data_IF_373029898317
#
_entry.id   IF_373029898317
#
_cell.length_a   1.000
_cell.length_b   1.000
_cell.length_c   1.000
_cell.angle_alpha   90.00
_cell.angle_beta   90.00
_cell.angle_gamma   90.00
#
_symmetry.space_group_name_H-M   'P 1'
#
loop_
_entity.id
_entity.type
_entity.pdbx_description
1 polymer ?
#
# COMPACT_ATOMS: atom_id res chain seq x y z
N UNK A 1 -10.48 71.57 -18.12
CA UNK A 1 -11.79 72.75 -18.32
C UNK A 1 -12.62 71.47 -17.33
N UNK A 2 -12.79 72.02 -15.86
CA UNK A 2 -13.95 71.76 -15.42
C UNK A 2 -14.85 70.85 -15.58
N UNK A 3 -15.74 69.97 -14.40
CA UNK A 3 -15.79 71.05 -13.16
C UNK A 3 -16.54 69.47 -12.28
N UNK A 4 -15.94 68.70 -10.85
CA UNK A 4 -16.79 69.54 -9.84
C UNK A 4 -18.16 69.06 -9.77
N UNK A 5 -18.42 68.07 -8.46
CA UNK A 5 -19.78 68.35 -7.41
C UNK A 5 -21.06 67.53 -7.43
N UNK A 6 -21.21 67.05 -5.98
CA UNK A 6 -21.42 67.36 -4.99
C UNK A 6 -21.70 65.99 -4.46
N UNK A 7 -21.64 65.51 -3.49
CA UNK A 7 -21.98 65.34 -2.33
C UNK A 7 -23.67 65.27 -1.77
N UNK A 8 -23.80 64.17 -1.08
CA UNK A 8 -24.74 64.47 0.16
C UNK A 8 -24.95 62.67 0.75
N UNK A 9 -24.52 62.80 1.72
CA UNK A 9 -24.49 62.58 3.38
C UNK A 9 -26.12 62.28 3.41
N UNK A 10 -26.58 60.65 3.84
CA UNK A 10 -27.66 60.32 4.80
C UNK A 10 -26.95 59.39 5.39
N UNK A 11 -27.03 59.19 7.11
CA UNK A 11 -26.86 58.72 8.28
C UNK A 11 -28.23 58.08 7.95
N UNK A 12 -28.43 56.89 9.00
CA UNK A 12 -29.69 55.87 9.35
C UNK A 12 -28.91 55.12 10.19
N UNK A 13 -29.07 55.10 11.38
CA UNK A 13 -28.47 54.30 12.62
C UNK A 13 -29.88 53.22 12.27
N UNK A 14 -29.57 51.78 12.17
CA UNK A 14 -30.87 51.08 13.04
C UNK A 14 -29.66 50.00 13.94
N UNK A 15 -30.02 50.09 14.84
CA UNK A 15 -29.08 48.86 16.04
C UNK A 15 -30.71 47.90 15.41
N UNK A 16 -29.56 46.76 15.26
CA UNK A 16 -30.43 45.49 15.61
C UNK A 16 -29.62 44.33 16.21
N UNK A 17 -29.64 44.48 17.64
CA UNK A 17 -29.24 43.11 17.91
C UNK A 17 -29.83 41.85 17.67
N UNK A 18 -29.20 41.27 17.03
CA UNK A 18 -29.77 39.14 17.18
C UNK A 18 -27.99 38.42 17.09
N UNK A 19 -27.55 38.60 18.82
CA UNK A 19 -26.78 37.49 19.11
C UNK A 19 -27.21 36.07 18.49
N UNK A 20 -26.05 35.56 17.00
CA UNK A 20 -26.07 34.36 16.65
C UNK A 20 -24.90 33.99 16.79
N UNK A 21 -24.64 33.40 18.06
CA UNK A 21 -22.96 32.28 18.08
C UNK A 21 -23.43 31.42 17.02
N UNK A 22 -22.66 31.67 15.86
CA UNK A 22 -22.80 30.83 14.61
C UNK A 22 -20.61 30.73 14.05
N UNK A 23 -20.20 30.00 14.90
CA UNK A 23 -18.82 29.70 14.65
C UNK A 23 -18.88 29.23 13.38
N UNK A 24 -18.40 29.85 11.83
CA UNK A 24 -18.12 29.39 10.76
C UNK A 24 -17.34 28.31 11.45
N UNK A 25 -17.89 26.78 11.54
CA UNK A 25 -16.57 25.67 11.36
C UNK A 25 -16.27 25.46 9.96
N UNK A 26 -14.58 25.97 9.99
CA UNK A 26 -13.41 25.88 9.02
C UNK A 26 -14.17 24.18 8.94
N UNK A 27 -14.61 23.90 7.88
CA UNK A 27 -14.02 23.16 7.22
C UNK A 27 -12.70 22.51 6.76
N UNK A 28 -11.91 22.49 7.13
CA UNK A 28 -10.24 22.38 6.60
C UNK A 28 -10.38 21.01 5.92
N UNK A 29 -9.66 20.93 4.82
CA UNK A 29 -9.64 19.73 3.99
C UNK A 29 -10.15 18.60 4.57
N UNK A 30 -10.97 18.02 4.57
CA UNK A 30 -11.54 16.65 5.06
C UNK A 30 -10.62 15.51 4.41
N UNK A 31 -9.55 15.26 5.79
CA UNK A 31 -9.02 14.59 5.20
C UNK A 31 -9.82 12.84 4.98
N UNK A 32 -10.09 12.32 4.10
CA UNK A 32 -10.43 10.90 4.12
C UNK A 32 -9.75 10.15 4.59
N UNK A 33 -10.51 9.33 5.62
CA UNK A 33 -9.85 8.51 6.61
C UNK A 33 -9.30 7.24 5.70
N UNK A 34 -7.43 7.26 5.64
CA UNK A 34 -6.70 6.97 5.14
C UNK A 34 -6.86 5.09 5.26
N UNK A 35 -7.67 4.84 4.27
CA UNK A 35 -7.45 2.73 4.05
C UNK A 35 -6.77 2.33 4.36
N UNK A 36 -6.88 0.86 4.99
CA UNK A 36 -5.29 -0.48 4.38
C UNK A 36 -5.64 -0.07 3.21
N UNK A 37 -4.13 -0.91 2.90
CA UNK A 37 -3.68 -0.98 1.47
C UNK A 37 -4.45 -2.55 1.26
N UNK A 38 -5.03 -2.22 -0.16
CA UNK A 38 -5.34 -3.87 -0.38
C UNK A 38 -3.94 -4.45 -1.35
N UNK A 39 -3.70 -5.39 -0.41
CA UNK A 39 -2.91 -6.62 -0.67
C UNK A 39 -2.92 -7.46 -1.99
N UNK A 40 -4.72 -7.66 -1.78
CA UNK A 40 -5.04 -9.04 -3.08
C UNK A 40 -4.76 -8.54 -3.95
N UNK A 41 -4.44 -9.84 -4.77
CA UNK A 41 -4.36 -9.61 -6.20
C UNK A 41 -2.79 -10.40 -6.59
N UNK A 42 -2.54 -10.10 -7.58
CA UNK A 42 -1.10 -11.28 -8.03
C UNK A 42 0.32 -9.55 -8.30
N UNK A 43 1.16 -10.28 -8.27
CA UNK A 43 2.92 -9.72 -7.81
C UNK A 43 3.61 -9.94 -8.78
N UNK A 44 4.29 -8.62 -8.98
CA UNK A 44 5.97 -9.19 -10.12
C UNK A 44 7.04 -8.64 -9.79
N UNK A 45 7.90 -9.53 -9.57
CA UNK A 45 9.02 -8.79 -9.37
C UNK A 45 9.20 -7.92 -10.63
N UNK A 46 10.24 -6.48 -9.98
CA UNK A 46 10.63 -5.41 -10.70
C UNK A 46 12.07 -5.10 -10.34
N UNK A 47 12.49 -5.94 -9.60
CA UNK A 47 14.11 -5.93 -9.78
C UNK A 47 14.73 -7.10 -10.04
N UNK A 48 14.44 -8.25 -10.88
CA UNK A 48 14.94 -9.31 -11.23
C UNK A 48 16.41 -8.80 -12.04
N UNK A 49 17.52 -9.18 -11.81
CA UNK A 49 18.59 -9.00 -13.27
C UNK A 49 17.97 -10.19 -13.93
N UNK A 50 17.23 -11.16 -14.71
CA UNK A 50 16.44 -11.59 -15.98
C UNK A 50 16.21 -11.70 -16.08
N UNK A 51 16.00 -11.19 -16.90
CA UNK A 51 15.13 -10.82 -18.08
C UNK A 51 13.50 -12.18 -18.07
N UNK A 52 14.02 -13.20 -18.52
CA UNK A 52 13.09 -14.63 -18.46
C UNK A 52 12.59 -15.36 -17.43
N UNK A 53 13.19 -14.34 -16.38
CA UNK A 53 13.34 -15.16 -15.11
C UNK A 53 12.82 -14.50 -13.78
N UNK A 54 11.79 -14.25 -13.09
CA UNK A 54 11.07 -13.27 -11.87
C UNK A 54 10.04 -14.38 -10.52
N UNK A 55 10.48 -13.08 -9.62
CA UNK A 55 9.29 -14.09 -8.37
C UNK A 55 8.16 -13.68 -8.85
N UNK A 56 6.92 -13.93 -8.57
CA UNK A 56 5.74 -13.58 -8.61
C UNK A 56 4.83 -14.25 -7.29
N UNK A 57 4.03 -13.14 -6.78
CA UNK A 57 3.08 -13.87 -5.87
C UNK A 57 1.85 -13.37 -6.05
N UNK A 58 0.82 -14.14 -5.25
CA UNK A 58 -0.62 -14.15 -5.36
C UNK A 58 -1.18 -13.80 -3.70
N UNK A 59 -1.84 -13.33 -3.65
CA UNK A 59 -2.27 -12.90 -2.00
C UNK A 59 -3.66 -13.08 -2.66
N UNK A 60 -4.50 -13.49 -1.69
CA UNK A 60 -5.73 -14.18 -1.71
C UNK A 60 -6.28 -13.91 0.38
N UNK A 61 -7.04 -13.36 0.31
CA UNK A 61 -7.74 -12.81 1.91
C UNK A 61 -6.13 -12.81 2.50
N UNK A 62 -5.85 -13.56 3.67
CA UNK A 62 -5.13 -13.84 4.31
C UNK A 62 -3.51 -14.77 4.24
N UNK A 63 -3.79 -15.77 2.90
CA UNK A 63 -3.01 -15.94 2.25
C UNK A 63 -2.10 -15.16 1.43
N UNK A 64 -0.60 -15.52 1.50
CA UNK A 64 0.66 -15.73 0.37
C UNK A 64 1.13 -16.76 -0.30
N UNK A 65 1.09 -16.72 -1.48
CA UNK A 65 1.77 -17.61 -2.48
C UNK A 65 3.38 -16.89 -3.16
N UNK A 66 4.22 -17.21 -3.03
CA UNK A 66 5.13 -16.82 -3.96
C UNK A 66 5.86 -18.08 -4.91
N UNK A 67 6.50 -17.78 -6.09
CA UNK A 67 6.42 -18.82 -7.31
C UNK A 67 7.82 -18.03 -7.41
N UNK A 68 8.66 -19.02 -8.15
CA UNK A 68 9.38 -19.04 -8.77
C UNK A 68 9.24 -18.96 -10.49
N UNK A 69 9.29 -18.44 -11.53
CA UNK A 69 9.17 -18.10 -12.59
C UNK A 69 10.23 -17.98 -13.89
N UNK A 70 10.07 -19.12 -14.37
CA UNK A 70 11.41 -18.94 -15.58
C UNK A 70 10.25 -19.25 -16.68
N UNK A 71 11.14 -19.31 -17.56
CA UNK A 71 11.08 -19.32 -19.22
C UNK A 71 9.64 -18.37 -19.66
N UNK A 72 10.25 -17.18 -19.06
CA UNK A 72 8.89 -15.99 -19.66
C UNK A 72 7.54 -16.53 -19.37
N UNK A 73 7.77 -17.35 -18.45
CA UNK A 73 5.90 -17.46 -17.79
C UNK A 73 5.97 -18.89 -18.08
N UNK A 74 6.54 -19.40 -18.76
CA UNK A 74 6.29 -20.88 -18.76
C UNK A 74 5.92 -22.00 -17.40
N UNK A 75 7.23 -21.90 -17.15
CA UNK A 75 7.61 -22.67 -15.66
C UNK A 75 7.35 -21.82 -14.49
N UNK A 76 6.70 -22.58 -13.53
CA UNK A 76 6.59 -21.72 -11.94
C UNK A 76 6.40 -23.09 -11.06
N UNK A 77 7.52 -22.28 -10.31
CA UNK A 77 7.87 -23.07 -8.89
C UNK A 77 7.69 -22.89 -7.89
N UNK A 78 6.76 -23.14 -6.50
CA UNK A 78 6.56 -22.81 -5.40
C UNK A 78 7.69 -22.20 -4.62
N UNK A 79 7.88 -21.06 -4.08
CA UNK A 79 9.01 -20.99 -3.25
C UNK A 79 8.35 -20.38 -1.81
N UNK A 80 7.21 -20.14 -1.79
CA UNK A 80 6.33 -19.86 0.05
C UNK A 80 5.12 -19.80 -0.47
N UNK A 81 4.52 -20.53 0.49
CA UNK A 81 3.27 -20.47 0.49
C UNK A 81 3.04 -19.92 2.36
N UNK A 82 1.91 -19.32 3.24
CA UNK A 82 1.89 -18.97 4.23
C UNK A 82 0.69 -18.07 4.34
N UNK A 83 0.19 -17.71 5.60
CA UNK A 83 -1.19 -17.11 6.08
C UNK A 83 -0.44 -16.21 6.99
N UNK A 84 -0.99 -14.72 6.78
CA UNK A 84 -0.56 -13.41 7.61
C UNK A 84 -1.84 -12.46 8.45
N UNK A 85 -1.90 -11.45 9.02
CA UNK A 85 -2.44 -11.02 9.47
C UNK A 85 -3.17 -9.59 8.05
N UNK A 86 -3.96 -9.36 7.55
CA UNK A 86 -4.46 -8.62 7.00
C UNK A 86 -4.00 -6.87 7.69
N UNK A 87 -3.67 -5.95 7.14
CA UNK A 87 -3.60 -4.52 7.38
C UNK A 87 -5.13 -4.21 7.76
N UNK A 88 -4.92 -3.34 8.67
CA UNK A 88 -6.64 -2.88 9.38
C UNK A 88 -6.18 -1.81 9.40
N UNK A 89 -4.68 -1.14 9.35
CA UNK A 89 -4.67 0.92 9.22
C UNK A 89 -3.62 1.08 7.92
N UNK A 90 -3.84 2.50 7.56
CA UNK A 90 -3.00 2.94 6.70
C UNK A 90 -1.88 3.17 6.73
N UNK A 91 -1.10 2.98 7.64
CA UNK A 91 0.31 3.30 8.19
C UNK A 91 0.93 2.08 7.24
N UNK A 92 1.76 3.08 7.26
CA UNK A 92 3.16 2.55 6.28
C UNK A 92 4.61 2.68 6.95
N UNK A 93 5.82 2.15 6.45
CA UNK A 93 5.96 0.75 6.20
C UNK A 93 4.65 -0.20 6.61
N UNK A 94 4.02 -1.09 6.42
CA UNK A 94 3.20 -2.08 6.46
C UNK A 94 3.82 -3.22 6.72
N UNK A 95 4.35 -4.10 8.07
CA UNK A 95 5.27 -5.23 8.29
C UNK A 95 4.57 -6.53 8.45
N UNK A 96 4.82 -7.34 8.02
CA UNK A 96 3.99 -8.29 8.32
C UNK A 96 5.19 -9.70 8.66
N UNK A 97 4.81 -10.83 9.24
CA UNK A 97 5.28 -12.27 9.46
C UNK A 97 4.05 -12.87 8.90
N UNK A 98 4.23 -14.17 7.63
CA UNK A 98 4.02 -14.80 7.01
C UNK A 98 4.34 -16.42 7.90
N UNK A 99 3.22 -16.90 8.13
CA UNK A 99 3.41 -18.63 8.89
C UNK A 99 3.55 -19.54 7.99
N UNK A 100 4.14 -20.13 7.61
CA UNK A 100 4.67 -20.98 6.39
C UNK A 100 3.69 -22.15 6.75
N UNK A 101 2.90 -22.58 5.05
CA UNK A 101 1.77 -23.53 5.13
C UNK A 101 2.94 -24.43 4.83
N UNK A 102 3.47 -25.74 5.89
CA UNK A 102 4.36 -27.01 5.59
C UNK A 102 3.58 -28.14 4.70
N UNK A 103 2.21 -27.77 4.45
CA UNK A 103 1.44 -29.03 3.50
C UNK A 103 1.66 -28.68 2.06
N UNK A 104 1.68 -27.32 2.14
CA UNK A 104 2.31 -26.91 0.68
C UNK A 104 4.00 -27.09 0.60
N UNK A 105 4.99 -26.44 1.19
CA UNK A 105 6.08 -26.12 1.05
C UNK A 105 6.83 -27.52 1.12
N UNK A 106 6.66 -27.97 2.25
CA UNK A 106 7.20 -29.41 1.91
C UNK A 106 7.24 -30.49 0.93
N UNK A 107 6.30 -30.35 0.39
CA UNK A 107 5.79 -31.07 -0.97
C UNK A 107 6.91 -30.57 -2.14
N UNK A 108 7.46 -28.98 -2.16
CA UNK A 108 7.95 -28.20 -3.75
C UNK A 108 10.00 -28.09 -2.87
N UNK A 109 10.47 -28.33 -4.19
CA UNK A 109 11.50 -28.71 -3.90
C UNK A 109 12.32 -27.53 -4.28
N UNK A 110 11.54 -26.08 -4.64
CA UNK A 110 12.65 -24.86 -4.37
C UNK A 110 11.78 -24.00 -3.56
N UNK A 111 11.11 -24.45 -2.99
CA UNK A 111 10.40 -23.79 -1.55
C UNK A 111 11.24 -23.40 -0.12
N UNK A 112 11.42 -22.82 0.23
CA UNK A 112 11.73 -21.90 1.63
C UNK A 112 11.49 -22.75 2.68
N UNK A 113 12.66 -23.38 3.23
CA UNK A 113 12.33 -24.32 4.64
C UNK A 113 11.79 -23.38 5.97
N UNK A 114 11.97 -21.96 5.65
CA UNK A 114 11.59 -21.32 6.96
C UNK A 114 10.42 -21.42 7.94
N UNK A 115 10.36 -21.02 9.19
CA UNK A 115 8.81 -21.16 9.49
C UNK A 115 8.32 -20.00 9.43
N UNK A 116 8.99 -18.88 9.13
CA UNK A 116 8.26 -17.83 8.78
C UNK A 116 8.62 -17.15 7.89
N UNK A 117 8.35 -15.88 7.19
CA UNK A 117 9.20 -15.03 6.32
C UNK A 117 8.29 -13.59 6.24
N UNK A 118 9.23 -12.39 6.65
CA UNK A 118 8.68 -11.22 6.79
C UNK A 118 8.83 -10.42 5.50
N UNK A 119 7.31 -10.23 5.63
CA UNK A 119 7.49 -9.17 4.19
C UNK A 119 6.98 -7.61 5.03
N UNK A 120 7.21 -6.49 3.57
CA UNK A 120 6.92 -5.18 4.38
C UNK A 120 6.44 -4.69 2.51
N UNK A 121 5.26 -3.70 3.10
CA UNK A 121 4.27 -2.95 2.00
C UNK A 121 5.39 -1.82 2.54
N UNK A 122 5.19 -0.71 0.99
CA UNK A 122 5.40 0.44 1.19
C UNK A 122 4.86 0.93 -0.10
N UNK A 123 4.39 2.25 -0.35
CA UNK A 123 4.69 2.83 -1.47
C UNK A 123 4.35 2.15 -2.69
N UNK A 124 2.74 1.06 -2.13
CA UNK A 124 2.73 0.20 -3.84
C UNK A 124 3.49 -0.86 -4.16
N UNK A 125 4.65 -1.02 -3.22
CA UNK A 125 5.84 -2.12 -3.75
C UNK A 125 5.54 -3.14 -2.04
N UNK A 126 5.89 -4.34 -1.92
CA UNK A 126 6.27 -5.25 -1.21
C UNK A 126 7.43 -5.83 -1.59
N UNK A 127 8.19 -5.77 -0.15
CA UNK A 127 9.82 -6.34 -0.28
C UNK A 127 10.10 -7.18 1.05
N UNK A 128 10.90 -8.58 0.65
CA UNK A 128 11.29 -9.51 1.45
C UNK A 128 12.63 -10.35 1.02
N UNK A 129 13.56 -10.63 1.94
CA UNK A 129 14.79 -11.46 1.62
C UNK A 129 14.34 -12.68 1.23
N UNK A 130 15.41 -13.13 0.14
CA UNK A 130 15.40 -14.72 -0.37
C UNK A 130 16.99 -14.85 0.02
N UNK A 131 17.39 -15.90 0.33
CA UNK A 131 18.18 -16.49 0.68
C UNK A 131 18.62 -17.40 0.15
N UNK A 132 19.86 -17.42 -0.90
CA UNK A 132 20.11 -18.77 -1.80
C UNK A 132 21.67 -18.98 -1.74
N UNK A 133 22.26 -20.12 -1.38
CA UNK A 133 23.53 -20.38 -1.86
C UNK A 133 24.42 -19.30 -0.65
N UNK A 134 24.28 -18.77 0.62
CA UNK A 134 24.61 -18.13 1.19
C UNK A 134 24.82 -16.71 1.01
N UNK A 135 24.23 -16.14 -0.54
CA UNK A 135 23.47 -14.88 -1.26
C UNK A 135 22.33 -14.37 -0.52
N UNK A 136 22.04 -13.22 0.15
CA UNK A 136 20.96 -12.79 0.31
C UNK A 136 20.50 -11.20 -0.79
N UNK A 137 19.24 -11.51 -1.28
CA UNK A 137 18.99 -10.56 -1.85
C UNK A 137 17.41 -10.10 -1.44
N UNK A 138 17.26 -8.47 -1.90
CA UNK A 138 15.98 -8.34 -1.81
C UNK A 138 15.20 -8.63 -2.59
N UNK A 139 14.31 -8.99 -2.79
CA UNK A 139 13.12 -8.89 -4.19
C UNK A 139 12.07 -7.64 -3.82
N UNK A 140 11.66 -7.37 -4.91
CA UNK A 140 10.79 -6.08 -4.57
C UNK A 140 9.55 -6.50 -6.00
N UNK A 141 8.33 -6.84 -5.30
CA UNK A 141 7.37 -6.89 -6.12
C UNK A 141 6.13 -5.63 -6.22
N UNK A 142 5.94 -5.57 -7.39
CA UNK A 142 4.61 -4.31 -7.82
C UNK A 142 3.14 -5.43 -8.02
N UNK A 143 1.95 -4.56 -7.91
CA UNK A 143 0.98 -4.96 -8.13
C UNK A 143 0.45 -5.23 -9.67
N UNK A 144 0.10 -6.24 -10.23
CA UNK A 144 0.00 -6.29 -11.77
C UNK A 144 -1.48 -5.57 -11.98
#
# INVERSE_FOLDING_TARGET
MKKLLYIALSAALVLGMLTACGEPKQTGPETEPATPPDLVGEWKQTNSDAEDAWQAATIAGDSIEVYWVSDNGDTKALYWAGTFDVPTTADEPYTWESVNDKEQTDMAILASGDDTKTFTYQDGVISYEVSAMGVTQTVKLEKQ
#
